data_IF_433215067880
#
_entry.id   IF_433215067880
#
_cell.length_a   1.000
_cell.length_b   1.000
_cell.length_c   1.000
_cell.angle_alpha   90.00
_cell.angle_beta   90.00
_cell.angle_gamma   90.00
#
_symmetry.space_group_name_H-M   'P 1'
#
loop_
_entity.id
_entity.type
_entity.pdbx_description
1 polymer ?
#
# COMPACT_ATOMS: atom_id res chain seq x y z
N UNK A 1 2.28 49.45 49.92
CA UNK A 1 2.29 49.39 48.06
C UNK A 1 3.87 48.68 47.99
N UNK A 2 4.69 48.36 49.12
CA UNK A 2 5.88 47.95 48.68
C UNK A 2 6.14 46.21 48.83
N UNK A 3 5.21 45.45 49.25
CA UNK A 3 5.05 43.89 49.06
C UNK A 3 4.10 43.47 47.32
N UNK A 4 3.27 44.70 46.61
CA UNK A 4 3.56 43.88 45.44
C UNK A 4 4.43 43.94 44.38
N UNK A 5 5.57 44.86 44.69
CA UNK A 5 6.40 44.63 43.90
C UNK A 5 7.49 43.57 44.02
N UNK A 6 7.82 43.15 44.73
CA UNK A 6 8.43 41.39 44.93
C UNK A 6 7.63 40.16 44.41
N UNK A 7 6.49 40.18 43.97
CA UNK A 7 5.51 39.36 43.34
C UNK A 7 5.35 39.66 42.38
N UNK A 8 5.84 40.73 41.49
CA UNK A 8 5.85 40.57 40.16
C UNK A 8 7.10 39.95 39.23
N UNK A 9 8.20 40.31 39.64
CA UNK A 9 9.37 39.23 39.10
C UNK A 9 8.99 37.86 39.22
N UNK A 10 8.78 37.54 40.62
CA UNK A 10 8.81 35.50 40.46
C UNK A 10 7.67 35.47 39.57
N UNK A 11 6.44 35.86 39.46
CA UNK A 11 5.37 35.64 38.78
C UNK A 11 5.83 35.83 37.08
N UNK A 12 6.65 36.67 36.37
CA UNK A 12 7.34 36.87 35.85
C UNK A 12 8.26 35.40 35.21
N UNK A 13 9.09 35.32 35.83
CA UNK A 13 9.89 33.74 35.86
C UNK A 13 9.49 32.77 35.55
N UNK A 14 8.21 32.61 36.86
CA UNK A 14 7.06 31.64 36.68
C UNK A 14 6.70 31.44 35.32
N UNK A 15 6.01 32.28 34.67
CA UNK A 15 5.59 32.26 33.44
C UNK A 15 6.46 31.76 32.59
N UNK A 16 7.57 32.33 32.75
CA UNK A 16 8.88 31.80 31.65
C UNK A 16 8.80 30.41 31.84
N UNK A 17 9.50 29.97 32.91
CA UNK A 17 9.42 28.40 33.27
C UNK A 17 8.46 27.73 32.74
N UNK A 18 7.09 28.28 32.99
CA UNK A 18 5.92 26.95 32.44
C UNK A 18 6.12 27.28 30.90
N UNK A 19 6.03 28.12 30.58
CA UNK A 19 6.26 28.52 28.60
C UNK A 19 7.52 27.23 27.90
N UNK A 20 8.75 27.57 28.97
CA UNK A 20 9.43 26.67 28.40
C UNK A 20 9.32 25.57 28.30
N UNK A 21 9.21 24.85 29.85
CA UNK A 21 8.74 23.67 29.81
C UNK A 21 7.35 23.12 29.16
N UNK A 22 6.46 23.81 28.73
CA UNK A 22 5.73 23.26 27.75
C UNK A 22 6.05 23.22 26.00
N UNK A 23 7.18 23.50 26.01
CA UNK A 23 7.57 23.78 24.98
C UNK A 23 8.62 22.16 24.65
N UNK A 24 9.34 22.26 25.40
CA UNK A 24 10.81 20.95 25.99
C UNK A 24 9.41 19.78 25.63
N UNK A 25 8.26 19.72 26.42
CA UNK A 25 7.62 18.42 26.37
C UNK A 25 6.52 18.18 25.02
N UNK A 26 6.29 19.38 24.47
CA UNK A 26 5.67 19.30 23.02
C UNK A 26 6.56 19.01 21.98
N UNK A 27 7.85 19.11 22.34
CA UNK A 27 9.04 18.81 21.36
C UNK A 27 9.16 17.21 21.58
N UNK A 28 9.56 16.72 22.82
CA UNK A 28 9.36 15.00 23.15
C UNK A 28 8.48 14.53 22.65
N UNK A 29 7.09 15.16 22.59
CA UNK A 29 6.01 14.21 22.09
C UNK A 29 6.16 14.11 20.38
N UNK A 30 6.68 15.29 19.92
CA UNK A 30 6.69 15.34 18.72
C UNK A 30 7.69 14.28 18.03
N UNK A 31 8.91 14.17 18.70
CA UNK A 31 10.25 13.58 18.30
C UNK A 31 9.83 12.14 18.78
N UNK A 32 9.06 11.55 19.65
CA UNK A 32 8.50 10.42 20.48
C UNK A 32 7.97 9.64 19.02
N UNK A 33 6.68 10.77 18.60
CA UNK A 33 6.26 10.09 17.38
C UNK A 33 6.66 10.09 16.30
N UNK A 34 7.90 10.89 16.10
CA UNK A 34 8.66 10.47 14.77
C UNK A 34 9.27 9.03 15.25
N UNK A 35 9.71 8.70 16.27
CA UNK A 35 10.83 7.79 16.29
C UNK A 35 9.93 6.35 16.21
N UNK A 36 8.64 6.18 16.45
CA UNK A 36 7.83 5.70 16.45
C UNK A 36 7.20 5.22 14.79
N UNK A 37 6.98 6.45 14.49
CA UNK A 37 6.78 6.53 12.62
C UNK A 37 8.37 5.64 12.04
N UNK A 38 9.52 6.27 12.09
CA UNK A 38 10.61 5.54 11.95
C UNK A 38 10.84 4.11 12.39
N UNK A 39 10.54 3.72 13.35
CA UNK A 39 10.29 2.68 13.45
C UNK A 39 9.53 1.43 12.91
N UNK A 40 8.22 1.70 13.04
CA UNK A 40 7.71 1.22 12.01
C UNK A 40 7.61 1.34 10.53
N UNK A 41 7.80 2.38 9.67
CA UNK A 41 8.79 2.26 8.68
C UNK A 41 10.11 1.74 8.47
N UNK A 42 11.15 1.65 9.32
CA UNK A 42 12.25 0.86 9.43
C UNK A 42 11.63 -1.32 9.39
N UNK A 43 10.89 -1.55 10.04
CA UNK A 43 9.93 -2.42 10.55
C UNK A 43 9.59 -3.14 9.33
N UNK A 44 9.02 -2.53 8.31
CA UNK A 44 8.21 -2.69 6.93
C UNK A 44 8.94 -2.69 5.85
N UNK A 45 10.60 -1.44 6.04
CA UNK A 45 11.31 -2.07 4.91
C UNK A 45 12.49 -3.91 5.09
N UNK A 46 12.60 -3.42 6.52
CA UNK A 46 13.06 -4.77 6.57
C UNK A 46 11.84 -6.29 6.07
N UNK A 47 10.80 -6.09 6.40
CA UNK A 47 10.12 -6.92 6.17
C UNK A 47 9.84 -7.55 4.19
N UNK A 48 10.32 -6.05 3.98
CA UNK A 48 10.04 -5.93 2.29
C UNK A 48 11.80 -6.55 1.70
N UNK A 49 12.74 -6.20 2.78
CA UNK A 49 14.05 -6.91 2.07
C UNK A 49 14.07 -8.76 2.41
N UNK A 50 13.22 -8.54 3.87
CA UNK A 50 13.40 -10.22 4.14
C UNK A 50 12.52 -10.87 2.62
N UNK A 51 11.36 -10.04 2.49
CA UNK A 51 10.80 -10.64 1.43
C UNK A 51 11.12 -11.16 0.12
N UNK A 52 11.77 -10.28 -0.19
CA UNK A 52 12.76 -9.71 -1.44
C UNK A 52 13.75 -10.61 -1.52
N UNK A 53 14.40 -11.20 -0.74
CA UNK A 53 15.71 -11.50 -0.23
C UNK A 53 15.43 -13.46 -0.26
N UNK A 54 13.99 -13.66 0.05
CA UNK A 54 13.56 -14.92 0.36
C UNK A 54 13.52 -15.72 -1.18
N UNK A 55 13.87 -17.05 -1.52
CA UNK A 55 14.01 -17.98 -2.56
C UNK A 55 12.45 -17.62 -3.05
N UNK A 56 11.69 -17.73 -2.31
CA UNK A 56 10.18 -17.62 -3.35
C UNK A 56 10.31 -16.25 -3.95
N UNK A 57 10.45 -15.23 -3.72
CA UNK A 57 10.54 -13.74 -4.68
C UNK A 57 11.23 -13.88 -5.63
N UNK A 58 12.80 -14.42 -5.51
CA UNK A 58 13.44 -14.44 -6.60
C UNK A 58 13.07 -15.29 -7.47
N UNK A 59 12.51 -16.36 -7.01
CA UNK A 59 12.15 -17.74 -8.60
C UNK A 59 10.90 -17.13 -9.19
N UNK A 60 9.98 -16.21 -8.15
CA UNK A 60 8.77 -15.71 -8.63
C UNK A 60 9.39 -14.60 -9.53
N UNK A 61 10.29 -13.52 -9.63
CA UNK A 61 10.94 -13.21 -10.69
C UNK A 61 11.20 -13.54 -12.03
N UNK A 62 12.54 -14.47 -10.95
CA UNK A 62 13.06 -15.67 -12.70
C UNK A 62 11.53 -16.14 -13.60
N UNK A 63 10.78 -16.56 -12.77
CA UNK A 63 9.78 -17.23 -13.81
C UNK A 63 9.34 -16.22 -14.29
N UNK A 64 8.65 -15.00 -13.91
CA UNK A 64 7.80 -13.42 -14.69
C UNK A 64 9.01 -13.23 -15.88
N UNK A 65 10.40 -12.57 -15.52
CA UNK A 65 10.98 -12.04 -16.35
C UNK A 65 11.64 -12.82 -17.41
N UNK A 66 11.97 -14.35 -17.05
CA UNK A 66 12.76 -15.07 -17.94
C UNK A 66 11.58 -16.58 -18.52
N UNK A 67 9.99 -16.22 -18.21
CA UNK A 67 9.57 -17.53 -18.45
C UNK A 67 10.23 -18.54 -17.87
N UNK A 68 10.53 -19.22 -17.02
CA UNK A 68 11.47 -20.25 -16.92
C UNK A 68 10.87 -20.82 -15.53
N UNK A 69 10.22 -21.58 -15.68
CA UNK A 69 9.62 -22.91 -14.33
C UNK A 69 10.35 -23.76 -14.52
N UNK A 70 10.09 -24.99 -13.09
CA UNK A 70 10.50 -25.98 -12.90
C UNK A 70 10.69 -27.15 -13.79
N UNK A 71 11.41 -28.30 -13.81
CA UNK A 71 11.53 -29.43 -14.61
C UNK A 71 10.05 -30.22 -14.67
N UNK A 72 8.98 -30.08 -12.99
CA UNK A 72 7.94 -30.18 -12.99
C UNK A 72 6.84 -29.13 -12.81
N UNK A 73 7.03 -28.34 -13.56
CA UNK A 73 5.96 -27.31 -14.30
C UNK A 73 5.43 -27.39 -15.89
N UNK A 74 4.17 -27.52 -15.88
CA UNK A 74 3.55 -27.46 -16.77
C UNK A 74 3.25 -26.14 -17.98
N UNK A 75 3.87 -26.88 -19.28
CA UNK A 75 3.96 -25.50 -20.29
C UNK A 75 2.80 -25.70 -21.38
N UNK A 76 2.27 -24.65 -21.29
CA UNK A 76 1.76 -24.17 -22.53
C UNK A 76 1.89 -24.05 -23.80
N UNK A 77 2.39 -25.10 -24.97
CA UNK A 77 3.08 -24.78 -26.10
C UNK A 77 2.04 -24.54 -26.92
N UNK A 78 2.37 -23.43 -27.35
CA UNK A 78 1.35 -22.67 -28.63
C UNK A 78 1.60 -23.14 -29.72
N UNK A 79 0.69 -23.91 -30.76
CA UNK A 79 0.90 -24.67 -31.88
C UNK A 79 1.02 -23.30 -32.71
N UNK A 80 1.72 -23.21 -33.46
CA UNK A 80 2.15 -22.45 -34.26
C UNK A 80 1.36 -21.70 -35.85
N UNK A 81 0.70 -22.57 -36.06
CA UNK A 81 -0.84 -21.99 -36.96
C UNK A 81 -1.66 -21.32 -36.26
N UNK A 82 -1.51 -21.35 -35.39
CA UNK A 82 -3.03 -20.76 -34.25
C UNK A 82 -2.23 -18.78 -33.81
N UNK A 83 -3.78 -17.94 -34.40
CA UNK A 83 -2.91 -16.57 -34.75
C UNK A 83 -3.71 -16.30 -33.19
N UNK A 84 -3.09 -15.43 -32.56
CA UNK A 84 -3.76 -14.57 -31.29
C UNK A 84 -5.35 -14.38 -31.10
N UNK A 85 -5.63 -13.62 -32.30
CA UNK A 85 -6.90 -13.26 -32.96
C UNK A 85 -7.45 -14.61 -32.93
N UNK A 86 -7.39 -16.34 -32.86
CA UNK A 86 -8.76 -16.80 -33.57
C UNK A 86 -8.55 -17.11 -31.61
N UNK A 87 -7.86 -17.03 -30.26
CA UNK A 87 -7.95 -17.52 -29.23
C UNK A 87 -9.13 -16.46 -28.35
N UNK A 88 -9.13 -15.58 -29.11
CA UNK A 88 -10.25 -13.94 -28.98
C UNK A 88 -11.69 -14.31 -29.33
N UNK A 89 -12.67 -14.18 -27.98
CA UNK A 89 -13.78 -14.62 -28.55
C UNK A 89 -14.27 -13.53 -29.56
N UNK A 90 -14.70 -14.61 -30.71
CA UNK A 90 -15.23 -13.84 -31.92
C UNK A 90 -16.52 -13.28 -31.40
N UNK A 91 -16.58 -12.00 -31.28
CA UNK A 91 -18.29 -11.23 -30.87
C UNK A 91 -18.36 -11.16 -32.24
N UNK A 92 -19.77 -11.70 -32.27
CA UNK A 92 -20.84 -12.15 -33.46
C UNK A 92 -21.08 -10.40 -33.15
N UNK A 93 -20.73 -9.64 -33.91
CA UNK A 93 -21.88 -8.04 -33.75
C UNK A 93 -23.16 -8.45 -34.49
N UNK A 94 -23.38 -9.17 -34.94
CA UNK A 94 -24.81 -9.52 -35.61
C UNK A 94 -26.17 -9.19 -34.32
N UNK A 95 -27.10 -8.21 -34.93
CA UNK A 95 -28.11 -7.86 -35.00
C UNK A 95 -28.11 -8.27 -32.82
N UNK A 96 -27.85 -7.16 -31.88
CA UNK A 96 -28.01 -7.13 -30.82
C UNK A 96 -29.46 -6.96 -30.12
N UNK A 97 -30.16 -8.04 -29.93
CA UNK A 97 -31.42 -7.97 -29.60
C UNK A 97 -31.02 -7.38 -28.30
N UNK A 98 -31.95 -6.38 -27.63
CA UNK A 98 -32.37 -5.72 -26.72
C UNK A 98 -32.41 -6.94 -25.72
N UNK A 99 -31.83 -6.84 -24.56
CA UNK A 99 -31.67 -7.85 -23.39
C UNK A 99 -33.22 -8.44 -23.37
N UNK A 100 -33.95 -7.37 -23.07
CA UNK A 100 -35.50 -8.14 -22.28
C UNK A 100 -36.04 -8.75 -23.48
N UNK A 101 -36.01 -8.74 -25.02
CA UNK A 101 -35.87 -9.55 -26.05
C UNK A 101 -35.68 -11.14 -25.38
N UNK A 102 -33.96 -11.07 -25.27
CA UNK A 102 -33.88 -12.42 -24.71
C UNK A 102 -33.86 -13.14 -24.13
N UNK A 103 -34.64 -12.49 -22.85
CA UNK A 103 -35.22 -13.21 -21.34
C UNK A 103 -36.51 -13.70 -21.65
N UNK A 104 -37.77 -12.91 -22.21
CA UNK A 104 -38.72 -13.47 -23.37
C UNK A 104 -38.52 -14.18 -23.65
N UNK A 105 -37.33 -14.46 -24.61
CA UNK A 105 -37.22 -16.13 -25.56
C UNK A 105 -36.59 -16.94 -24.52
N UNK A 106 -36.81 -16.62 -23.54
CA UNK A 106 -35.71 -17.67 -22.59
C UNK A 106 -36.84 -18.43 -21.52
N UNK A 107 -37.77 -17.71 -21.15
CA UNK A 107 -38.57 -18.10 -20.58
C UNK A 107 -40.25 -18.49 -20.92
N UNK A 108 -40.45 -18.44 -22.27
CA UNK A 108 -41.54 -18.91 -23.07
C UNK A 108 -41.53 -19.33 -23.97
N UNK A 109 -40.24 -20.79 -23.97
CA UNK A 109 -39.93 -21.75 -24.79
C UNK A 109 -40.86 -23.15 -23.75
#
# INVERSE_FOLDING_TARGET
MKFLRGFLPIFVVSVILVSTVYRIVNQIVVLMSEILRLEAENKSLLRKIEEASSSASREARIRNDLGMGKEDDYWVIMPKDITFDDLYPKYNLGDVKPNWLEWVELFTR
#
